data_IF_876236888023
#
_entry.id   IF_876236888023
#
_cell.length_a   1.000
_cell.length_b   1.000
_cell.length_c   1.000
_cell.angle_alpha   90.00
_cell.angle_beta   90.00
_cell.angle_gamma   90.00
#
_symmetry.space_group_name_H-M   'P 1'
#
loop_
_entity.id
_entity.type
_entity.pdbx_description
1 polymer ?
#
# COMPACT_ATOMS: atom_id res chain seq x y z
N UNK A 1 -21.50 -0.73 -6.19
CA UNK A 1 -20.17 -0.62 -7.10
C UNK A 1 -18.75 -1.21 -6.80
N UNK A 2 -18.14 -2.01 -6.94
CA UNK A 2 -16.52 -2.58 -6.52
C UNK A 2 -15.79 -1.41 -6.20
N UNK A 3 -15.16 -1.14 -5.06
CA UNK A 3 -14.13 -0.97 -5.10
C UNK A 3 -12.67 -1.03 -6.09
N UNK A 4 -11.94 -0.35 -6.45
CA UNK A 4 -10.35 -0.71 -6.18
C UNK A 4 -9.26 -0.45 -6.06
N UNK A 5 -8.92 -2.03 -5.61
CA UNK A 5 -7.62 -2.11 -4.93
C UNK A 5 -6.74 -2.07 -5.84
N UNK A 6 -5.82 -0.75 -5.41
CA UNK A 6 -4.64 -0.40 -6.30
C UNK A 6 -3.19 -0.39 -5.15
N UNK A 7 -2.49 -1.80 -5.98
CA UNK A 7 -1.08 -1.64 -5.41
C UNK A 7 0.10 -0.61 -6.95
N UNK A 8 0.97 -0.01 -5.31
CA UNK A 8 1.31 1.11 -5.96
C UNK A 8 3.38 0.66 -6.00
N UNK A 9 3.99 0.04 -7.15
CA UNK A 9 4.69 -0.56 -7.21
C UNK A 9 6.38 -0.18 -6.74
N UNK A 10 7.16 -0.74 -5.71
CA UNK A 10 8.15 -0.14 -4.77
C UNK A 10 9.36 -0.36 -5.75
N UNK A 11 10.69 -0.71 -5.22
CA UNK A 11 11.97 -0.55 -5.81
C UNK A 11 12.27 -1.84 -6.49
N UNK A 12 11.35 -2.62 -6.81
CA UNK A 12 11.42 -4.11 -7.80
C UNK A 12 10.27 -4.23 -8.84
N UNK A 13 10.98 -5.56 -9.10
CA UNK A 13 10.17 -5.76 -10.43
C UNK A 13 8.71 -5.90 -9.90
N UNK A 14 7.44 -6.17 -10.45
CA UNK A 14 6.44 -6.10 -10.12
C UNK A 14 6.06 -8.11 -9.80
N UNK A 15 7.09 -8.73 -10.57
CA UNK A 15 6.89 -10.18 -10.17
C UNK A 15 7.53 -10.42 -9.04
N UNK A 16 8.69 -9.58 -8.56
CA UNK A 16 9.33 -10.08 -7.20
C UNK A 16 8.28 -9.45 -6.40
N UNK A 17 8.13 -8.42 -6.20
CA UNK A 17 6.95 -7.39 -5.24
C UNK A 17 5.83 -8.69 -5.36
N UNK A 18 5.42 -9.06 -6.28
CA UNK A 18 3.83 -10.19 -6.36
C UNK A 18 4.14 -11.37 -5.35
N UNK A 19 5.50 -12.09 -5.16
CA UNK A 19 6.03 -12.76 -4.16
C UNK A 19 6.14 -12.77 -2.88
N UNK A 20 6.05 -11.54 -2.37
CA UNK A 20 6.08 -10.57 -1.39
C UNK A 20 5.71 -10.09 -1.32
N UNK A 21 3.90 -9.10 -1.60
CA UNK A 21 2.71 -8.71 -1.38
C UNK A 21 2.12 -10.09 -1.10
N UNK A 22 1.69 -10.27 0.07
CA UNK A 22 0.76 -11.21 0.38
C UNK A 22 -0.21 -11.11 -0.20
N UNK A 23 -1.08 -11.49 0.09
CA UNK A 23 -2.98 -12.14 -0.36
C UNK A 23 -3.79 -10.72 -0.61
N UNK A 24 -3.46 -9.63 -1.07
CA UNK A 24 -4.19 -9.10 -1.37
C UNK A 24 -5.32 -9.30 -2.46
N UNK A 25 -5.40 -10.51 -2.75
CA UNK A 25 -6.27 -10.83 -3.65
C UNK A 25 -7.31 -11.74 -2.98
N UNK A 26 -7.38 -12.40 -1.68
CA UNK A 26 -8.48 -12.68 -1.01
C UNK A 26 -9.42 -11.36 -0.06
N UNK A 27 -8.93 -10.62 -0.12
CA UNK A 27 -9.43 -9.19 0.54
C UNK A 27 -10.06 -8.58 -0.68
N UNK A 28 -9.59 -8.61 -2.06
CA UNK A 28 -10.17 -8.27 -3.07
C UNK A 28 -11.68 -9.22 -3.44
N UNK A 29 -11.34 -11.06 -3.47
CA UNK A 29 -12.27 -11.96 -3.15
C UNK A 29 -13.68 -11.31 -2.82
N UNK A 30 -13.01 -10.90 -1.24
CA UNK A 30 -13.79 -10.34 0.07
C UNK A 30 -14.47 -9.17 -0.50
N UNK A 31 -14.65 -8.43 -0.68
CA UNK A 31 -14.88 -7.06 -0.99
C UNK A 31 -15.55 -7.09 -2.70
N UNK A 32 -15.47 -7.78 -3.40
CA UNK A 32 -15.34 -8.54 -4.90
C UNK A 32 -15.11 -7.05 -5.86
N UNK A 33 -13.78 -6.62 -5.13
CA UNK A 33 -12.91 -5.74 -5.62
C UNK A 33 -12.71 -5.72 -7.08
N UNK A 34 -11.90 -4.20 -7.98
CA UNK A 34 -11.09 -4.90 -9.09
C UNK A 34 -9.93 -4.63 -8.48
N UNK A 35 -9.08 -5.56 -8.52
CA UNK A 35 -7.63 -5.44 -8.19
C UNK A 35 -6.83 -4.89 -9.41
N UNK A 36 -5.93 -4.01 -9.20
CA UNK A 36 -5.20 -3.41 -10.28
C UNK A 36 -3.61 -3.44 -8.95
N UNK A 37 -2.50 -4.10 -10.43
CA UNK A 37 -1.31 -3.85 -9.92
C UNK A 37 -0.62 -3.03 -10.86
N UNK A 38 -0.05 -1.71 -10.53
CA UNK A 38 0.85 -0.98 -11.04
C UNK A 38 2.78 -0.54 -10.76
N UNK A 39 2.88 -1.53 -11.77
CA UNK A 39 4.49 -1.26 -11.27
C UNK A 39 5.32 -0.15 -11.67
N UNK A 40 5.99 0.25 -10.43
CA UNK A 40 7.32 1.37 -10.72
C UNK A 40 7.88 1.94 -12.03
N UNK A 41 8.05 2.67 -12.59
CA UNK A 41 8.82 3.40 -13.43
C UNK A 41 10.09 3.01 -13.66
N UNK A 42 10.96 2.57 -14.34
CA UNK A 42 12.59 1.95 -14.09
C UNK A 42 12.57 0.61 -13.49
N UNK A 43 11.51 -0.38 -13.38
CA UNK A 43 11.61 -1.29 -12.53
C UNK A 43 11.26 -2.36 -13.48
N UNK A 44 11.51 -3.59 -13.49
CA UNK A 44 10.61 -4.77 -14.35
C UNK A 44 10.60 -4.74 -15.88
N UNK A 45 9.28 -4.27 -16.53
CA UNK A 45 9.85 -4.05 -17.88
C UNK A 45 8.62 -2.60 -17.96
N UNK A 46 8.57 -1.85 -17.42
CA UNK A 46 8.00 -0.47 -16.92
C UNK A 46 9.39 0.16 -17.29
N UNK A 47 10.58 0.21 -18.30
CA UNK A 47 11.65 1.03 -18.45
C UNK A 47 10.91 1.73 -19.35
N UNK A 48 10.76 3.29 -19.48
CA UNK A 48 10.57 4.10 -20.58
C UNK A 48 11.85 4.12 -21.75
N UNK A 49 12.14 3.70 -22.81
CA UNK A 49 13.06 3.20 -23.81
C UNK A 49 13.86 5.14 -23.65
N UNK A 50 13.29 6.39 -23.26
CA UNK A 50 14.03 7.19 -22.81
C UNK A 50 14.43 7.52 -22.22
N UNK A 51 14.56 5.98 -20.58
CA UNK A 51 15.18 6.65 -19.89
C UNK A 51 15.97 5.03 -19.45
N UNK A 52 16.66 4.51 -20.54
CA UNK A 52 17.42 3.48 -20.67
C UNK A 52 18.63 4.29 -20.43
N UNK A 53 18.94 5.57 -20.35
CA UNK A 53 20.69 5.99 -20.40
C UNK A 53 20.49 6.05 -18.58
N UNK A 54 21.82 5.65 -17.88
CA UNK A 54 22.32 5.12 -16.59
C UNK A 54 22.20 6.46 -16.28
N UNK A 55 22.83 7.95 -16.38
CA UNK A 55 22.57 9.09 -16.13
C UNK A 55 21.45 9.76 -15.54
N UNK A 56 20.29 9.52 -16.00
CA UNK A 56 18.63 9.94 -15.46
C UNK A 56 17.47 9.20 -14.52
N UNK A 57 18.98 8.82 -13.33
CA UNK A 57 18.51 8.75 -11.98
C UNK A 57 17.76 9.97 -11.18
N UNK A 58 18.16 10.96 -11.83
CA UNK A 58 17.33 12.02 -11.53
C UNK A 58 15.41 12.00 -11.79
N UNK A 59 15.18 10.69 -12.55
CA UNK A 59 13.93 10.92 -12.76
C UNK A 59 13.43 9.75 -11.65
N UNK A 60 14.23 9.08 -11.18
CA UNK A 60 13.91 7.87 -9.72
C UNK A 60 12.92 8.68 -8.62
N UNK A 61 12.14 9.27 -8.54
CA UNK A 61 11.47 9.85 -7.83
C UNK A 61 10.04 9.64 -7.23
N UNK A 62 9.33 9.51 -6.39
CA UNK A 62 7.97 9.39 -5.70
C UNK A 62 7.32 10.49 -6.63
N UNK A 63 7.79 11.75 -6.58
CA UNK A 63 6.76 12.94 -7.10
C UNK A 63 6.66 12.54 -8.82
N UNK A 64 7.52 11.82 -9.36
CA UNK A 64 7.34 11.60 -10.84
C UNK A 64 6.88 10.40 -11.31
N UNK A 65 6.78 9.14 -9.98
CA UNK A 65 5.89 7.92 -10.33
C UNK A 65 4.37 8.30 -9.94
N UNK A 66 4.26 8.82 -9.00
CA UNK A 66 2.75 9.74 -8.72
C UNK A 66 1.64 9.56 -9.86
N UNK A 67 1.82 11.07 -10.36
CA UNK A 67 1.66 11.14 -11.65
C UNK A 67 0.99 9.65 -12.63
N UNK A 68 2.26 8.60 -12.54
CA UNK A 68 1.74 7.59 -13.55
C UNK A 68 0.89 6.43 -12.90
N UNK A 69 0.66 6.48 -11.58
CA UNK A 69 0.06 6.20 -11.00
C UNK A 69 -1.33 6.54 -10.98
N UNK A 70 -1.09 7.78 -11.01
CA UNK A 70 -2.95 8.59 -11.34
C UNK A 70 -2.90 8.43 -12.42
N UNK A 71 -2.70 8.30 -13.84
CA UNK A 71 -2.87 8.71 -15.22
C UNK A 71 -3.73 7.01 -15.37
N UNK A 72 -2.66 6.29 -14.40
CA UNK A 72 -3.49 4.81 -14.75
C UNK A 72 -4.57 4.57 -14.11
N UNK A 73 -4.72 4.63 -13.02
CA UNK A 73 -6.09 4.54 -12.48
C UNK A 73 -7.31 5.94 -13.03
N UNK A 74 -7.15 6.38 -13.40
CA UNK A 74 -8.13 7.34 -14.54
C UNK A 74 -8.29 6.85 -15.91
N UNK A 75 -7.29 6.39 -16.00
CA UNK A 75 -7.32 5.27 -17.50
C UNK A 75 -8.37 3.91 -17.36
N UNK A 76 -8.20 3.40 -16.00
CA UNK A 76 -8.88 2.18 -15.92
C UNK A 76 -10.71 2.84 -15.74
N UNK A 77 -10.32 4.06 -14.51
CA UNK A 77 -12.03 4.43 -14.19
C UNK A 77 -12.46 4.98 -15.53
N UNK A 78 -12.37 5.53 -16.70
CA UNK A 78 -12.55 6.20 -17.73
C UNK A 78 -13.35 4.64 -18.41
N UNK A 79 -12.69 3.85 -18.41
CA UNK A 79 -12.74 2.53 -19.37
C UNK A 79 -13.66 1.39 -18.82
N UNK A 80 -13.62 1.81 -17.68
CA UNK A 80 -15.18 1.05 -16.96
C UNK A 80 -16.16 1.68 -16.33
N UNK A 81 -16.42 2.79 -16.69
CA UNK A 81 -17.13 3.50 -16.32
C UNK A 81 -17.26 3.77 -14.23
N UNK A 82 -16.39 3.72 -14.49
CA UNK A 82 -15.92 3.65 -12.50
C UNK A 82 -15.36 4.93 -12.06
N UNK A 83 -16.46 6.55 -12.52
CA UNK A 83 -15.97 7.69 -12.28
C UNK A 83 -15.81 7.71 -10.49
N UNK A 84 -17.25 7.03 -9.89
CA UNK A 84 -17.54 7.48 -8.57
C UNK A 84 -17.10 6.05 -7.66
N UNK A 85 -16.06 5.22 -8.24
CA UNK A 85 -15.93 4.02 -7.42
C UNK A 85 -14.61 4.68 -6.56
N UNK A 86 -14.59 4.19 -5.37
CA UNK A 86 -13.52 4.17 -4.52
C UNK A 86 -12.57 3.68 -4.66
N UNK A 87 -11.09 3.94 -4.55
CA UNK A 87 -10.02 3.50 -4.83
C UNK A 87 -9.32 3.74 -3.75
N UNK A 88 -8.97 1.94 -2.95
CA UNK A 88 -7.76 2.25 -1.90
C UNK A 88 -6.40 1.88 -2.46
N UNK A 89 -5.45 2.18 -1.97
CA UNK A 89 -4.08 2.43 -2.32
C UNK A 89 -3.46 1.55 -1.30
N UNK A 90 -3.07 0.85 -1.90
CA UNK A 90 -1.62 -0.29 -1.10
C UNK A 90 -0.29 -0.05 -1.85
N UNK A 91 0.79 0.11 -0.52
CA UNK A 91 1.94 0.08 -1.25
C UNK A 91 2.88 -0.30 0.36
N UNK A 92 4.41 -0.86 0.18
CA UNK A 92 5.20 -0.81 1.44
C UNK A 92 6.37 0.65 0.87
N UNK A 93 7.38 0.17 2.13
CA UNK A 93 8.55 1.25 2.01
C UNK A 93 8.22 2.36 1.85
N UNK A 94 8.63 3.04 0.29
CA UNK A 94 8.62 4.31 -0.25
C UNK A 94 7.50 4.74 -0.81
N UNK A 95 6.72 3.70 -0.86
CA UNK A 95 5.21 3.56 -1.55
C UNK A 95 4.41 4.30 -0.52
N UNK A 96 4.77 3.59 0.87
CA UNK A 96 4.06 4.41 2.15
C UNK A 96 4.83 5.69 2.46
N UNK A 97 5.21 7.20 1.93
CA UNK A 97 6.06 7.70 2.24
C UNK A 97 6.54 8.45 3.72
N UNK A 98 7.61 7.93 3.85
CA UNK A 98 8.46 8.11 5.78
C UNK A 98 8.80 9.25 5.78
N UNK A 99 8.83 10.17 6.99
CA UNK A 99 9.52 11.37 7.50
C UNK A 99 9.46 11.66 8.92
N UNK A 100 10.61 12.07 9.65
CA UNK A 100 10.30 12.14 11.13
C UNK A 100 9.25 13.14 12.15
N UNK A 101 8.38 12.12 12.72
CA UNK A 101 7.35 12.07 13.27
C UNK A 101 7.41 13.86 13.46
N UNK A 102 7.10 14.62 13.11
CA UNK A 102 6.61 15.87 13.20
C UNK A 102 5.12 16.48 13.25
N UNK A 103 4.41 15.93 12.95
CA UNK A 103 2.65 16.45 13.05
C UNK A 103 1.82 14.60 13.31
N UNK A 104 0.57 14.82 13.70
CA UNK A 104 -0.43 14.02 13.53
C UNK A 104 -0.66 13.39 12.50
N UNK A 105 -0.55 13.59 11.25
CA UNK A 105 -0.45 13.62 9.93
C UNK A 105 0.34 11.91 9.68
N UNK A 106 1.52 12.69 10.51
CA UNK A 106 2.51 11.52 10.01
C UNK A 106 2.25 9.63 10.84
N UNK A 107 1.50 10.02 12.39
CA UNK A 107 0.92 9.27 13.21
C UNK A 107 0.17 8.27 12.42
N UNK A 108 -0.77 9.24 11.40
CA UNK A 108 -1.94 8.70 10.51
C UNK A 108 -0.99 7.67 9.32
N UNK A 109 -0.52 7.98 8.80
CA UNK A 109 0.45 7.61 7.63
C UNK A 109 1.52 6.32 8.41
N UNK A 110 2.15 6.41 9.41
CA UNK A 110 2.92 5.25 10.16
C UNK A 110 1.70 4.46 10.15
N UNK A 111 0.48 4.30 10.89
CA UNK A 111 -0.57 3.66 11.27
C UNK A 111 -0.76 2.35 10.31
N UNK A 112 -1.56 3.45 9.07
CA UNK A 112 -2.08 3.21 7.46
C UNK A 112 -1.19 2.55 7.27
N UNK A 113 0.68 2.32 7.04
CA UNK A 113 1.05 1.66 6.66
C UNK A 113 1.50 0.38 7.14
N UNK A 114 2.01 0.79 8.56
CA UNK A 114 1.81 -0.66 9.68
C UNK A 114 1.04 -1.76 9.41
N UNK A 115 -0.57 -1.14 9.30
CA UNK A 115 -2.06 -1.96 9.48
C UNK A 115 -2.31 -2.06 8.04
N UNK A 116 -1.59 -1.89 6.78
CA UNK A 116 -1.56 -2.37 5.33
C UNK A 116 -0.57 -3.67 5.25
N UNK A 117 0.62 -3.19 5.67
CA UNK A 117 1.78 -4.34 5.65
C UNK A 117 1.07 -5.48 6.90
N UNK A 118 0.63 -5.72 7.83
CA UNK A 118 -0.14 -6.41 8.46
C UNK A 118 -1.22 -7.34 8.06
N UNK A 119 -1.84 -6.53 7.42
CA UNK A 119 -3.03 -7.41 6.82
C UNK A 119 -2.48 -7.81 5.11
N UNK A 120 -1.68 -7.12 5.09
CA UNK A 120 -0.86 -7.52 3.29
C UNK A 120 -0.57 -9.34 3.83
N UNK A 121 0.03 -9.59 4.91
CA UNK A 121 1.14 -10.54 5.24
C UNK A 121 -0.51 -11.63 6.08
N UNK A 122 -1.25 -11.30 6.08
CA UNK A 122 -1.99 -11.86 7.17
C UNK A 122 -2.68 -13.29 6.60
N UNK A 123 -1.97 -14.32 6.69
CA UNK A 123 -2.23 -15.79 6.01
C UNK A 123 -1.77 -16.88 6.86
N UNK A 124 -2.32 -18.22 6.21
CA UNK A 124 -1.38 -19.38 7.06
C UNK A 124 0.22 -19.27 7.07
N UNK A 125 1.04 -19.54 7.83
CA UNK A 125 0.66 -19.87 9.26
C UNK A 125 0.92 -19.08 9.66
N UNK A 126 1.19 -17.66 9.51
CA UNK A 126 1.11 -16.79 10.16
C UNK A 126 0.09 -15.31 10.23
N UNK A 127 -0.96 -14.98 11.25
CA UNK A 127 -1.60 -14.24 10.85
C UNK A 127 -1.56 -12.98 11.57
N UNK A 128 -0.44 -11.73 11.05
CA UNK A 128 -0.01 -10.68 12.06
C UNK A 128 -0.77 -9.33 12.29
N UNK A 129 -2.36 -9.60 11.69
CA UNK A 129 -3.66 -9.14 12.29
C UNK A 129 -3.96 -9.38 13.69
N UNK A 130 -3.59 -10.82 14.28
CA UNK A 130 -4.39 -11.34 15.38
C UNK A 130 -3.57 -10.82 16.63
N UNK A 131 -1.62 -10.78 16.25
CA UNK A 131 -1.72 -10.06 17.71
C UNK A 131 -1.53 -8.74 17.45
N UNK A 132 -1.53 -7.83 16.70
CA UNK A 132 -2.38 -6.64 16.75
C UNK A 132 -3.48 -5.94 16.97
N UNK A 133 -4.79 -7.01 16.91
CA UNK A 133 -5.61 -6.84 17.32
C UNK A 133 -6.07 -7.21 19.48
N UNK A 134 -5.19 -8.69 18.99
CA UNK A 134 -5.12 -9.21 20.51
C UNK A 134 -4.30 -7.68 21.48
N UNK A 135 -3.47 -7.22 20.64
CA UNK A 135 -2.46 -5.48 21.66
C UNK A 135 -3.69 -4.95 22.20
N UNK A 136 -4.58 -4.51 21.01
CA UNK A 136 -5.35 -3.30 21.31
C UNK A 136 -6.59 -3.83 22.44
N UNK A 137 -7.04 -5.10 22.20
CA UNK A 137 -8.20 -5.73 22.60
C UNK A 137 -7.66 -5.95 24.63
N UNK A 138 -7.13 -6.17 24.73
CA UNK A 138 -5.90 -6.84 25.66
C UNK A 138 -5.36 -5.45 26.71
N UNK A 139 -5.66 -4.26 26.18
CA UNK A 139 -5.19 -2.63 27.04
C UNK A 139 -6.51 -2.88 27.83
N UNK A 140 -5.79 -2.04 29.50
CA UNK A 140 -6.14 -1.73 30.37
C UNK A 140 -7.97 -1.39 30.05
N UNK A 141 -8.69 -1.90 31.22
CA UNK A 141 -9.80 -1.05 30.79
C UNK A 141 -10.04 0.52 31.82
N UNK A 142 -10.31 1.36 30.47
CA UNK A 142 -9.80 2.59 31.00
C UNK A 142 -9.03 3.81 30.22
N UNK A 143 -8.34 2.65 29.20
CA UNK A 143 -7.08 3.08 28.30
C UNK A 143 -7.79 4.26 27.34
N UNK A 144 -6.68 4.87 27.39
CA UNK A 144 -7.44 5.78 26.16
C UNK A 144 -7.29 5.28 24.52
N UNK A 145 -7.67 5.93 23.71
CA UNK A 145 -7.15 6.00 22.39
C UNK A 145 -5.69 5.36 22.16
N UNK A 146 -4.94 6.05 22.21
CA UNK A 146 -3.52 6.11 22.30
C UNK A 146 -2.80 4.91 22.69
N UNK A 147 -3.08 4.66 23.94
CA UNK A 147 -2.45 3.52 24.83
C UNK A 147 -2.91 2.23 23.70
N UNK A 148 -4.36 1.99 23.82
CA UNK A 148 -4.56 0.80 22.50
C UNK A 148 -3.82 0.98 21.32
N UNK A 149 -3.71 1.62 20.87
CA UNK A 149 -3.17 1.84 19.61
C UNK A 149 -1.91 1.64 19.97
N UNK A 150 -1.04 2.18 20.63
CA UNK A 150 0.24 1.74 21.28
C UNK A 150 0.49 -0.09 21.40
N UNK A 151 -0.37 -0.20 22.28
CA UNK A 151 -0.57 -1.53 22.72
C UNK A 151 -0.79 -2.72 21.59
N UNK A 152 -1.60 -2.67 20.08
CA UNK A 152 -1.24 -2.85 18.77
C UNK A 152 -0.32 -3.02 18.10
N UNK A 153 0.45 -1.86 18.37
CA UNK A 153 1.73 -1.60 17.60
C UNK A 153 3.01 -2.38 17.97
N UNK A 154 3.45 -2.42 19.41
CA UNK A 154 4.06 -3.27 19.99
C UNK A 154 4.37 -5.17 20.46
N UNK A 155 3.01 -5.21 20.10
CA UNK A 155 2.45 -6.64 20.16
C UNK A 155 3.20 -8.12 19.22
#
# INVERSE_FOLDING_TARGET
MAPIFAYLGEESSLNDDLGSIGNLSDNVARFGALQVYIEHRLHGESIPEALKDADLRGYFSSAQALPDYAEVLLHIKKKYPADSTPVMVFGGSYGGLRKPLDAAEELKIFLDSFFSVAAQYDRPPRYPVDPVCKGIDSAPEGSDVLDKIFSGIVA
#
